data_IF_226634285041
#
_entry.id   IF_226634285041
#
_cell.length_a   1.000
_cell.length_b   1.000
_cell.length_c   1.000
_cell.angle_alpha   90.00
_cell.angle_beta   90.00
_cell.angle_gamma   90.00
#
_symmetry.space_group_name_H-M   'P 1'
#
loop_
_entity.id
_entity.type
_entity.pdbx_description
1 polymer ?
#
# COMPACT_ATOMS: atom_id res chain seq x y z
N UNK A 1 -27.40 45.41 -3.98
CA UNK A 1 -27.20 44.18 -5.05
C UNK A 1 -28.90 44.31 -5.86
N UNK A 2 -29.12 44.27 -7.13
CA UNK A 2 -30.70 44.14 -7.40
C UNK A 2 -30.99 42.90 -7.93
N UNK A 3 -32.05 42.03 -7.40
CA UNK A 3 -32.91 41.10 -6.85
C UNK A 3 -32.59 40.42 -8.23
N UNK A 4 -32.39 41.06 -10.09
CA UNK A 4 -32.32 40.57 -10.63
C UNK A 4 -30.87 39.70 -11.01
N UNK A 5 -29.95 40.29 -10.62
CA UNK A 5 -28.50 39.78 -10.25
C UNK A 5 -28.55 38.37 -9.41
N UNK A 6 -29.37 38.48 -8.44
CA UNK A 6 -29.22 37.30 -7.80
C UNK A 6 -30.07 36.24 -8.51
N UNK A 7 -30.78 36.49 -9.05
CA UNK A 7 -31.61 35.24 -10.26
C UNK A 7 -31.02 34.81 -11.26
N UNK A 8 -30.01 35.88 -12.03
CA UNK A 8 -29.35 35.63 -12.71
C UNK A 8 -28.09 34.40 -12.21
N UNK A 9 -27.34 34.60 -11.04
CA UNK A 9 -26.22 33.68 -10.59
C UNK A 9 -26.52 32.78 -10.07
N UNK A 10 -28.40 32.40 -9.86
CA UNK A 10 -28.61 30.98 -9.32
C UNK A 10 -29.17 30.69 -10.53
N UNK A 11 -29.76 30.85 -11.39
CA UNK A 11 -29.68 29.90 -12.69
C UNK A 11 -28.42 29.86 -13.57
N UNK A 12 -27.43 30.30 -13.52
CA UNK A 12 -25.89 29.74 -13.94
C UNK A 12 -25.14 28.81 -13.18
N UNK A 13 -25.51 29.09 -12.15
CA UNK A 13 -25.31 27.93 -10.90
C UNK A 13 -26.02 26.67 -11.31
N UNK A 14 -26.94 27.04 -11.25
CA UNK A 14 -27.94 25.50 -12.00
C UNK A 14 -27.61 24.71 -13.34
N UNK A 15 -27.13 26.13 -14.10
CA UNK A 15 -26.58 25.26 -15.61
C UNK A 15 -25.62 24.62 -15.42
N UNK A 16 -24.53 25.24 -14.64
CA UNK A 16 -23.46 24.72 -14.38
C UNK A 16 -23.27 23.69 -13.42
N UNK A 17 -24.24 23.51 -12.70
CA UNK A 17 -25.01 22.00 -11.85
C UNK A 17 -25.18 21.22 -12.96
N UNK A 18 -25.85 21.17 -14.13
CA UNK A 18 -26.29 20.62 -14.76
C UNK A 18 -25.61 19.86 -16.07
N UNK A 19 -24.95 20.79 -16.19
CA UNK A 19 -23.31 21.03 -17.32
C UNK A 19 -22.48 19.33 -16.34
N UNK A 20 -21.98 19.54 -14.81
CA UNK A 20 -21.30 18.75 -13.96
C UNK A 20 -22.21 17.51 -13.93
N UNK A 21 -23.71 17.39 -14.25
CA UNK A 21 -24.02 15.75 -13.49
C UNK A 21 -23.87 15.41 -14.87
N UNK A 22 -23.51 15.68 -15.68
CA UNK A 22 -23.34 14.84 -17.01
C UNK A 22 -22.32 14.06 -16.78
N UNK A 23 -20.84 15.28 -15.96
CA UNK A 23 -19.44 15.01 -15.93
C UNK A 23 -19.61 14.56 -14.59
N UNK A 24 -20.22 14.17 -13.74
CA UNK A 24 -20.44 12.99 -12.98
C UNK A 24 -20.65 11.88 -13.05
N UNK A 25 -21.61 11.82 -14.01
CA UNK A 25 -21.36 10.47 -14.36
C UNK A 25 -20.42 10.06 -15.35
N UNK A 26 -19.37 10.84 -16.01
CA UNK A 26 -18.63 10.58 -17.04
C UNK A 26 -17.40 10.24 -15.72
N UNK A 27 -17.29 10.88 -15.09
CA UNK A 27 -16.55 11.11 -13.38
C UNK A 27 -16.19 9.65 -12.80
N UNK A 28 -17.74 9.48 -13.03
CA UNK A 28 -18.07 8.23 -11.98
C UNK A 28 -17.33 7.10 -13.02
N UNK A 29 -17.62 6.98 -14.56
CA UNK A 29 -17.41 5.62 -15.36
C UNK A 29 -15.80 5.51 -15.42
N UNK A 30 -15.47 7.44 -15.83
CA UNK A 30 -13.47 6.98 -15.62
C UNK A 30 -13.14 6.52 -14.49
N UNK A 31 -13.74 6.53 -13.01
CA UNK A 31 -13.34 6.39 -11.92
C UNK A 31 -13.44 4.68 -11.69
N UNK A 32 -14.47 4.51 -12.39
CA UNK A 32 -15.29 2.59 -12.41
C UNK A 32 -13.77 2.11 -13.58
N UNK A 33 -13.38 2.59 -14.87
CA UNK A 33 -12.43 1.82 -15.37
C UNK A 33 -11.86 2.28 -15.30
N UNK A 34 -10.65 3.51 -14.46
CA UNK A 34 -9.84 3.27 -13.96
C UNK A 34 -9.47 2.58 -12.68
N UNK A 35 -10.41 2.40 -12.07
CA UNK A 35 -10.50 1.39 -11.05
C UNK A 35 -10.26 -0.34 -11.80
N UNK A 36 -11.06 -0.43 -12.33
CA UNK A 36 -11.24 -1.93 -13.24
C UNK A 36 -10.11 -1.85 -14.20
N UNK A 37 -9.26 -1.13 -14.75
CA UNK A 37 -7.83 -1.12 -15.42
C UNK A 37 -7.05 -1.33 -14.02
N UNK A 38 -6.63 -0.59 -12.95
CA UNK A 38 -5.71 -0.95 -11.97
C UNK A 38 -6.01 -2.43 -11.55
N UNK A 39 -7.67 -2.58 -11.26
CA UNK A 39 -7.57 -4.19 -10.86
C UNK A 39 -7.14 -5.02 -11.74
N UNK A 40 -7.49 -5.22 -13.09
CA UNK A 40 -6.84 -6.06 -14.14
C UNK A 40 -5.40 -5.89 -14.61
N UNK A 41 -4.78 -4.62 -14.24
CA UNK A 41 -3.30 -4.36 -14.20
C UNK A 41 -3.07 -5.15 -12.71
N UNK A 42 -3.73 -5.27 -11.88
CA UNK A 42 -3.41 -6.08 -10.17
C UNK A 42 -3.02 -7.50 -10.79
N UNK A 43 -3.33 -8.41 -11.87
CA UNK A 43 -2.03 -8.91 -12.29
C UNK A 43 -0.92 -8.94 -12.56
N UNK A 44 -0.13 -7.68 -13.06
CA UNK A 44 1.34 -7.66 -12.81
C UNK A 44 1.60 -8.31 -11.62
N UNK A 45 2.56 -9.05 -11.73
CA UNK A 45 3.33 -9.85 -10.69
C UNK A 45 3.56 -8.51 -9.92
N UNK A 46 3.19 -8.51 -8.28
CA UNK A 46 3.81 -7.47 -7.86
C UNK A 46 5.36 -8.31 -7.71
N UNK A 47 6.56 -7.77 -8.71
CA UNK A 47 7.12 -8.13 -8.84
C UNK A 47 7.94 -8.25 -8.02
N UNK A 48 8.26 -9.50 -7.07
CA UNK A 48 8.95 -10.15 -6.38
C UNK A 48 10.34 -9.24 -5.96
N UNK A 49 10.88 -8.37 -6.98
CA UNK A 49 12.27 -7.91 -6.89
C UNK A 49 12.23 -6.64 -6.09
N UNK A 50 11.86 -6.22 -5.05
CA UNK A 50 11.84 -4.46 -4.24
C UNK A 50 11.39 -5.17 -2.22
N UNK A 51 11.60 -4.56 -1.69
CA UNK A 51 12.43 -4.05 -0.49
C UNK A 51 10.31 -3.37 -0.63
N UNK A 52 9.58 -3.26 -0.07
CA UNK A 52 8.04 -3.29 0.40
C UNK A 52 8.56 -2.52 1.81
N UNK A 53 7.79 -0.70 1.81
CA UNK A 53 7.73 -0.11 3.14
C UNK A 53 6.70 -0.63 3.68
N UNK A 54 6.68 -0.55 5.20
CA UNK A 54 6.17 -1.31 6.12
C UNK A 54 4.73 -0.26 6.23
N UNK A 55 4.89 0.77 5.72
CA UNK A 55 3.89 2.20 5.90
C UNK A 55 2.82 2.20 4.90
N UNK A 56 3.20 1.41 3.42
CA UNK A 56 2.83 0.61 2.52
C UNK A 56 1.68 -0.31 2.98
N UNK A 57 2.55 -1.77 2.89
CA UNK A 57 1.97 -2.67 3.77
C UNK A 57 2.64 -3.54 4.55
N UNK A 58 2.05 -4.21 5.50
CA UNK A 58 2.65 -4.92 6.32
C UNK A 58 2.41 -6.55 5.90
N UNK A 59 3.99 -7.36 6.22
CA UNK A 59 3.65 -8.64 5.59
C UNK A 59 2.34 -9.49 6.58
N UNK A 60 2.07 -10.45 6.33
CA UNK A 60 1.01 -11.22 6.98
C UNK A 60 1.54 -11.71 8.47
N UNK A 61 0.35 -12.28 9.01
CA UNK A 61 0.89 -12.48 10.88
C UNK A 61 1.49 -13.75 10.64
N UNK A 62 2.95 -13.25 11.08
CA UNK A 62 3.90 -14.85 11.30
C UNK A 62 4.78 -15.28 9.95
N UNK A 63 4.62 -14.51 8.79
CA UNK A 63 5.18 -14.84 7.60
C UNK A 63 6.59 -14.39 7.92
N UNK A 64 7.73 -15.23 7.54
CA UNK A 64 8.97 -14.90 7.72
C UNK A 64 9.41 -13.92 5.99
N UNK A 65 10.31 -13.12 6.01
CA UNK A 65 10.23 -12.12 5.85
C UNK A 65 11.92 -11.51 5.21
N UNK A 66 12.57 -11.05 4.38
CA UNK A 66 13.98 -10.53 4.99
C UNK A 66 13.39 -8.66 5.03
N UNK A 67 14.26 -8.20 5.97
CA UNK A 67 13.83 -7.03 7.06
C UNK A 67 14.94 -6.09 6.70
N UNK A 68 14.54 -4.73 6.83
CA UNK A 68 15.45 -3.92 6.58
C UNK A 68 15.43 -3.08 7.45
N UNK A 69 15.94 -2.77 8.62
CA UNK A 69 15.78 -2.29 10.03
C UNK A 69 16.85 -2.66 10.96
N UNK A 70 16.37 -2.33 12.19
CA UNK A 70 17.46 -2.47 13.48
C UNK A 70 17.16 -3.44 14.47
N UNK A 71 17.47 -4.49 13.62
CA UNK A 71 17.45 -5.86 15.49
C UNK A 71 18.49 -5.37 16.66
N UNK A 72 17.91 -5.49 18.32
CA UNK A 72 17.95 -4.79 19.15
C UNK A 72 19.40 -5.13 19.44
N UNK A 73 19.91 -6.31 19.19
CA UNK A 73 21.33 -7.12 19.23
C UNK A 73 22.47 -6.16 18.32
N UNK A 74 21.89 -5.44 17.30
CA UNK A 74 22.95 -4.28 15.92
C UNK A 74 22.64 -3.02 16.36
N UNK A 75 24.17 -2.56 16.44
CA UNK A 75 24.47 -0.88 16.19
C UNK A 75 23.63 -0.67 15.25
N UNK A 76 23.68 -0.85 14.02
CA UNK A 76 23.52 0.10 12.75
C UNK A 76 22.38 -1.21 12.02
N UNK A 77 21.69 -0.65 10.90
CA UNK A 77 20.47 -1.11 10.00
C UNK A 77 21.54 -2.17 9.47
N UNK A 78 20.77 -2.93 8.84
CA UNK A 78 20.71 -4.12 8.23
C UNK A 78 19.70 -4.75 8.01
N UNK A 79 20.25 -6.13 6.71
CA UNK A 79 19.35 -6.55 6.31
C UNK A 79 19.26 -8.12 7.21
N UNK A 80 18.37 -8.56 7.82
CA UNK A 80 18.15 -9.53 8.38
C UNK A 80 16.85 -10.59 8.12
N UNK A 81 16.87 -11.64 8.37
CA UNK A 81 15.62 -12.87 8.45
C UNK A 81 14.55 -12.03 9.62
N UNK A 82 13.24 -12.26 9.63
CA UNK A 82 12.00 -11.83 10.36
C UNK A 82 10.72 -12.06 10.03
N UNK A 83 9.77 -11.87 11.06
CA UNK A 83 8.52 -11.37 10.61
C UNK A 83 7.96 -10.69 11.87
N UNK A 84 6.81 -10.16 11.58
CA UNK A 84 5.78 -9.36 12.35
C UNK A 84 4.52 -10.08 13.00
N UNK A 85 4.78 -10.23 14.40
CA UNK A 85 3.74 -10.71 15.18
C UNK A 85 2.70 -9.39 14.97
N UNK A 86 1.19 -9.76 14.41
CA UNK A 86 0.31 -8.65 14.81
C UNK A 86 -0.66 -8.51 16.00
N UNK A 87 -0.16 -9.58 16.57
CA UNK A 87 -1.05 -10.01 18.28
C UNK A 87 0.09 -9.47 19.58
N UNK A 88 1.11 -9.07 18.95
CA UNK A 88 2.23 -8.24 19.64
C UNK A 88 2.34 -6.44 19.32
N UNK A 89 1.41 -6.40 17.94
CA UNK A 89 2.11 -4.97 17.44
C UNK A 89 3.42 -5.16 17.42
N UNK A 90 4.64 -6.37 16.78
CA UNK A 90 5.99 -6.02 17.01
C UNK A 90 6.86 -7.18 15.97
N UNK A 91 8.06 -6.51 15.71
CA UNK A 91 8.99 -7.33 14.86
C UNK A 91 9.97 -8.17 15.60
N UNK A 92 9.92 -9.14 14.92
CA UNK A 92 11.12 -10.34 15.50
C UNK A 92 12.04 -10.50 14.04
N UNK A 93 13.17 -10.15 14.56
CA UNK A 93 14.44 -10.89 14.13
C UNK A 93 14.52 -12.35 14.32
N UNK A 94 14.95 -13.01 13.20
CA UNK A 94 15.37 -14.50 13.39
C UNK A 94 16.83 -14.52 13.02
N UNK A 95 17.59 -14.96 14.31
CA UNK A 95 19.07 -15.30 14.32
C UNK A 95 19.20 -16.52 14.53
N UNK A 96 20.98 -16.91 14.44
CA UNK A 96 21.07 -18.31 14.69
C UNK A 96 20.74 -19.27 15.64
N UNK A 97 20.77 -18.68 17.02
CA UNK A 97 20.13 -18.92 18.31
C UNK A 97 18.81 -18.99 18.73
N UNK A 98 18.08 -17.79 18.56
CA UNK A 98 17.28 -17.03 18.98
C UNK A 98 16.53 -16.32 18.49
N UNK A 99 14.92 -15.89 18.69
CA UNK A 99 14.44 -15.45 18.15
C UNK A 99 14.29 -13.65 19.51
N UNK A 100 14.84 -12.42 18.10
CA UNK A 100 14.74 -11.13 18.92
C UNK A 100 13.88 -10.34 18.61
N UNK A 101 13.84 -9.02 19.73
CA UNK A 101 12.74 -8.19 19.15
C UNK A 101 13.69 -7.67 17.97
N UNK A 102 12.76 -7.43 17.12
CA UNK A 102 13.32 -6.08 16.00
C UNK A 102 12.69 -4.64 16.26
N UNK A 103 13.70 -3.67 16.54
CA UNK A 103 13.38 -2.70 16.53
C UNK A 103 13.58 -1.32 15.05
N UNK A 104 12.59 -0.89 14.55
CA UNK A 104 12.56 0.21 13.43
C UNK A 104 12.99 -0.41 12.48
N UNK A 105 12.39 -1.84 12.37
CA UNK A 105 11.87 -2.31 10.73
C UNK A 105 11.34 -1.01 9.76
N UNK A 106 11.41 -0.81 8.57
CA UNK A 106 11.16 0.42 7.33
C UNK A 106 10.75 -0.51 5.99
N UNK A 107 11.57 -1.52 5.84
CA UNK A 107 10.96 -2.00 4.64
C UNK A 107 11.00 -3.66 4.86
N UNK A 108 10.23 -4.58 4.04
CA UNK A 108 10.48 -5.68 4.05
C UNK A 108 10.67 -6.07 2.59
N UNK A 109 10.87 -7.27 2.08
CA UNK A 109 10.88 -8.37 1.06
C UNK A 109 10.32 -9.62 0.86
N UNK A 110 9.87 -10.48 0.30
CA UNK A 110 8.85 -11.92 0.73
C UNK A 110 10.58 -13.15 0.45
N UNK A 111 10.70 -13.65 0.91
CA UNK A 111 11.78 -15.14 1.03
C UNK A 111 11.46 -15.25 -0.23
N UNK A 112 12.49 -16.13 -0.95
CA UNK A 112 12.47 -16.30 -2.47
C UNK A 112 11.87 -17.42 -2.39
N UNK A 113 10.94 -18.19 -3.41
CA UNK A 113 10.21 -19.13 -3.44
C UNK A 113 11.56 -20.60 -3.29
N UNK A 114 11.65 -21.41 -2.66
CA UNK A 114 12.43 -22.36 -2.46
C UNK A 114 13.10 -23.10 -4.18
N UNK A 115 14.06 -22.99 -4.56
CA UNK A 115 14.61 -23.50 -6.36
C UNK A 115 13.62 -24.99 -6.30
N UNK A 116 12.51 -25.01 -7.58
CA UNK A 116 12.20 -25.59 -8.17
C UNK A 116 13.51 -27.04 -8.41
N UNK A 117 13.33 -28.05 -7.48
CA UNK A 117 13.77 -29.31 -8.56
C UNK A 117 13.21 -29.48 -9.78
N UNK A 118 14.19 -29.19 -10.90
CA UNK A 118 13.68 -29.75 -12.22
C UNK A 118 13.65 -30.81 -11.90
N UNK A 119 12.65 -31.58 -11.92
CA UNK A 119 12.74 -33.28 -12.17
C UNK A 119 13.08 -33.79 -13.49
#
# INVERSE_FOLDING_TARGET
>A
MKENQIRELVNELRDIAIEYHGTQQLRERIARTVRAAIIQAGNSPVTQDGWISCSERMPNDKDYVWCWGKSYGWTECDTFEGYYDWSRNKWWAVTDDVEEPASKVTHWMPLPAPPQEEK
#
